data_IF_456683575301
#
_entry.id   IF_456683575301
#
_cell.length_a   1.000
_cell.length_b   1.000
_cell.length_c   1.000
_cell.angle_alpha   90.00
_cell.angle_beta   90.00
_cell.angle_gamma   90.00
#
_symmetry.space_group_name_H-M   'P 1'
#
loop_
_entity.id
_entity.type
_entity.pdbx_description
1 polymer ?
#
# COMPACT_ATOMS: atom_id res chain seq x y z
N UNK A 1 21.39 26.02 -0.31
CA UNK A 1 20.40 26.66 -0.50
C UNK A 1 18.76 25.66 -0.22
N UNK A 2 18.41 26.18 0.40
CA UNK A 2 16.95 25.39 0.76
C UNK A 2 16.06 25.49 -0.89
N UNK A 3 15.63 24.45 -1.36
CA UNK A 3 14.75 24.81 -2.46
C UNK A 3 13.37 25.35 -2.22
N UNK A 4 12.94 25.59 -3.00
CA UNK A 4 11.29 26.10 -2.96
C UNK A 4 10.65 25.53 -2.17
N UNK A 5 9.63 25.73 -1.74
CA UNK A 5 8.66 25.35 -0.86
C UNK A 5 7.77 24.17 -1.86
N UNK A 6 7.27 23.28 -1.28
CA UNK A 6 6.00 22.32 -2.15
C UNK A 6 5.29 22.94 -2.42
N UNK A 7 4.45 22.59 -3.57
CA UNK A 7 3.31 23.36 -4.05
C UNK A 7 2.37 22.38 -3.49
N UNK A 8 1.14 22.20 -2.95
CA UNK A 8 0.64 21.32 -2.35
C UNK A 8 -1.01 21.29 -2.86
N UNK A 9 -1.79 20.69 -3.71
CA UNK A 9 -3.04 21.08 -4.01
C UNK A 9 -3.86 20.30 -3.26
N UNK A 10 -4.73 20.63 -2.65
CA UNK A 10 -5.91 19.94 -1.61
C UNK A 10 -7.20 20.40 -1.93
N UNK A 11 -8.41 19.56 -1.27
CA UNK A 11 -9.73 20.19 -1.59
C UNK A 11 -10.08 21.06 0.20
N UNK A 12 -10.56 21.77 -0.22
CA UNK A 12 -10.80 22.74 1.33
C UNK A 12 -12.36 22.12 1.92
N UNK A 13 -11.84 21.11 2.29
CA UNK A 13 -13.43 20.56 3.23
C UNK A 13 -12.87 19.99 4.49
N UNK A 14 -13.59 19.50 5.05
CA UNK A 14 -13.37 18.92 6.74
C UNK A 14 -12.23 18.21 6.61
N UNK A 15 -11.79 17.27 5.51
CA UNK A 15 -10.86 16.74 5.65
C UNK A 15 -9.16 17.24 5.85
N UNK A 16 -9.23 18.26 5.15
CA UNK A 16 -7.79 19.45 5.41
C UNK A 16 -7.47 20.06 6.63
N UNK A 17 -8.50 19.69 7.59
CA UNK A 17 -8.10 20.33 8.45
C UNK A 17 -6.51 19.64 9.15
N UNK A 18 -6.02 18.62 9.54
CA UNK A 18 -4.54 18.54 9.83
C UNK A 18 -3.36 19.04 8.58
N UNK A 19 -4.39 19.18 7.35
CA UNK A 19 -3.19 20.22 6.70
C UNK A 19 -3.10 21.59 7.35
N UNK A 20 -3.83 22.02 7.78
CA UNK A 20 -4.51 23.51 8.24
C UNK A 20 -3.25 23.67 9.27
N UNK A 21 -3.44 22.63 10.53
CA UNK A 21 -2.47 22.49 11.54
C UNK A 21 -1.07 21.72 11.59
N UNK A 22 -0.82 21.03 10.90
CA UNK A 22 0.63 20.79 10.22
C UNK A 22 1.58 22.28 10.12
N UNK A 23 0.15 23.31 8.78
CA UNK A 23 1.51 24.29 8.91
C UNK A 23 1.03 25.40 9.88
N UNK A 24 -0.07 25.76 10.87
CA UNK A 24 0.04 26.60 11.59
C UNK A 24 0.79 26.25 12.92
N UNK A 25 0.86 24.90 13.18
CA UNK A 25 1.39 24.33 14.60
C UNK A 25 3.02 23.91 14.29
N UNK A 26 3.29 23.39 12.92
CA UNK A 26 4.57 22.60 12.98
C UNK A 26 5.22 22.78 11.78
N UNK A 27 4.97 23.78 11.09
CA UNK A 27 5.99 24.29 10.38
C UNK A 27 6.07 23.66 9.07
N UNK A 28 4.71 23.32 8.51
CA UNK A 28 4.71 23.04 7.03
C UNK A 28 5.09 24.06 6.02
N UNK A 29 6.50 23.66 5.90
CA UNK A 29 6.93 24.80 4.99
C UNK A 29 6.24 24.15 3.44
N UNK A 30 5.34 25.01 3.27
CA UNK A 30 4.51 25.01 1.65
C UNK A 30 3.36 25.72 1.51
N UNK A 31 3.42 26.01 0.02
CA UNK A 31 2.17 26.41 -0.57
C UNK A 31 1.09 25.86 -0.88
N UNK A 32 0.15 26.51 -0.02
CA UNK A 32 -1.28 25.31 -0.27
C UNK A 32 -2.25 26.10 -1.26
N UNK A 33 -2.46 25.24 -2.38
CA UNK A 33 -3.51 25.61 -3.16
C UNK A 33 -4.96 24.87 -3.74
N UNK A 34 -6.12 25.89 -2.91
CA UNK A 34 -7.61 25.08 -2.72
C UNK A 34 -7.98 24.38 -3.78
N UNK A 35 -8.46 23.18 -4.27
CA UNK A 35 -8.93 22.76 -5.39
C UNK A 35 -10.83 22.22 -5.32
N UNK A 36 -11.32 23.51 -5.50
CA UNK A 36 -12.58 22.98 -4.73
C UNK A 36 -13.69 22.00 -5.36
N UNK A 37 -13.05 22.05 -7.06
CA UNK A 37 -13.89 20.87 -7.75
C UNK A 37 -12.51 19.60 -7.29
N UNK A 38 -11.99 19.21 -6.71
CA UNK A 38 -11.07 17.77 -6.45
C UNK A 38 -10.23 17.81 -6.90
N UNK A 39 -10.35 16.41 -6.97
CA UNK A 39 -9.08 15.34 -7.77
C UNK A 39 -8.64 15.33 -9.05
N UNK A 40 -9.92 15.44 -10.05
CA UNK A 40 -9.30 15.69 -11.29
C UNK A 40 -8.70 17.26 -11.84
N UNK A 41 -9.03 18.16 -11.08
CA UNK A 41 -8.40 19.76 -11.18
C UNK A 41 -7.15 19.50 -10.99
N UNK A 42 -6.97 18.84 -9.48
CA UNK A 42 -5.72 18.34 -9.28
C UNK A 42 -4.81 17.97 -10.06
N UNK A 43 -5.05 16.60 -11.00
CA UNK A 43 -4.46 15.90 -11.49
C UNK A 43 -4.04 16.77 -13.22
N UNK A 44 -5.24 17.59 -13.47
CA UNK A 44 -4.78 18.29 -14.44
C UNK A 44 -3.61 19.64 -14.33
N UNK A 45 -3.37 19.92 -12.48
CA UNK A 45 -2.66 20.43 -12.13
C UNK A 45 -1.14 20.21 -12.19
N UNK A 46 -1.30 18.59 -11.45
CA UNK A 46 -0.03 17.75 -10.91
C UNK A 46 0.74 17.90 -12.47
N UNK A 47 0.02 17.62 -13.72
CA UNK A 47 0.41 17.40 -15.42
C UNK A 47 0.90 18.24 -16.13
N UNK A 48 0.33 19.95 -16.00
CA UNK A 48 0.72 20.95 -15.76
C UNK A 48 1.88 21.64 -15.23
N UNK A 49 2.64 20.79 -14.13
CA UNK A 49 3.75 20.91 -13.56
C UNK A 49 3.06 22.29 -12.14
N UNK A 50 1.87 22.32 -12.49
CA UNK A 50 1.39 23.64 -11.45
C UNK A 50 1.35 23.42 -9.65
N UNK A 51 1.53 22.20 -9.76
CA UNK A 51 1.56 21.74 -8.05
C UNK A 51 2.76 20.58 -7.83
N UNK A 52 2.94 20.19 -7.04
CA UNK A 52 3.71 18.85 -6.43
C UNK A 52 3.41 18.22 -5.79
N UNK A 53 2.22 18.51 -5.17
CA UNK A 53 2.18 17.23 -4.39
C UNK A 53 0.07 17.56 -4.09
N UNK A 54 -0.62 16.30 -4.53
CA UNK A 54 -2.02 16.13 -4.37
C UNK A 54 -2.85 15.14 -3.16
N UNK A 55 -3.51 15.99 -2.64
CA UNK A 55 -4.18 15.40 -1.71
C UNK A 55 -5.98 15.07 -1.83
N UNK A 56 -5.81 14.39 -2.31
CA UNK A 56 -7.48 14.20 -2.59
C UNK A 56 -8.09 12.97 -2.75
N UNK A 57 -9.30 12.24 -3.54
CA UNK A 57 -9.87 10.81 -3.28
C UNK A 57 -9.30 9.84 -3.99
N UNK A 58 -9.26 8.91 -3.42
CA UNK A 58 -8.52 7.88 -3.75
C UNK A 58 -8.37 6.96 -5.22
N UNK A 59 -10.24 6.80 -5.33
CA UNK A 59 -10.21 6.72 -7.15
C UNK A 59 -10.17 7.51 -7.92
N UNK A 60 -10.46 8.81 -7.68
CA UNK A 60 -9.76 9.52 -8.93
C UNK A 60 -8.39 9.48 -9.35
N UNK A 61 -7.39 9.57 -8.43
CA UNK A 61 -6.12 9.55 -8.93
C UNK A 61 -5.51 7.85 -9.90
N UNK A 62 -6.40 7.07 -9.20
CA UNK A 62 -6.52 5.34 -9.35
C UNK A 62 -7.09 5.19 -10.98
N UNK A 63 -8.21 6.12 -11.11
CA UNK A 63 -8.64 6.19 -12.68
C UNK A 63 -7.54 7.32 -13.82
N UNK A 64 -7.13 8.14 -13.20
CA UNK A 64 -6.64 9.45 -13.76
C UNK A 64 -5.40 8.59 -14.20
N UNK A 65 -4.43 7.62 -13.38
CA UNK A 65 -3.50 6.82 -13.92
C UNK A 65 -4.04 5.38 -14.51
N UNK A 66 -4.45 4.55 -14.50
CA UNK A 66 -5.32 3.48 -15.36
C UNK A 66 -6.00 3.84 -16.55
N UNK A 67 -6.72 5.04 -17.04
CA UNK A 67 -7.10 5.24 -18.11
C UNK A 67 -5.72 5.00 -19.67
N UNK A 68 -6.27 4.67 -20.73
CA UNK A 68 -5.70 3.93 -22.04
C UNK A 68 -5.19 5.21 -22.17
N UNK A 69 -5.71 6.54 -22.16
CA UNK A 69 -4.99 7.99 -23.06
C UNK A 69 -3.87 8.70 -21.81
N UNK A 70 -3.20 8.06 -20.95
CA UNK A 70 -2.23 8.25 -19.95
C UNK A 70 -1.17 8.56 -20.65
N UNK A 71 -0.92 10.19 -20.04
CA UNK A 71 0.17 11.08 -20.63
C UNK A 71 1.27 10.79 -20.14
N UNK A 72 2.28 10.17 -20.48
CA UNK A 72 3.64 9.71 -20.57
C UNK A 72 3.90 8.64 -19.38
N UNK A 73 4.46 9.22 -18.25
CA UNK A 73 4.23 8.18 -17.27
C UNK A 73 3.48 8.89 -16.15
N UNK A 74 2.14 9.13 -16.80
CA UNK A 74 0.54 10.05 -16.09
C UNK A 74 1.36 11.30 -15.17
N UNK A 75 2.71 11.85 -14.84
CA UNK A 75 2.91 13.11 -14.37
C UNK A 75 2.52 12.85 -12.61
N UNK A 76 2.56 11.74 -12.15
CA UNK A 76 2.11 11.39 -10.56
C UNK A 76 2.35 9.86 -9.85
N UNK A 77 2.73 9.74 -8.34
CA UNK A 77 2.74 8.23 -8.23
C UNK A 77 1.83 8.74 -7.18
N UNK A 78 1.07 7.65 -6.21
CA UNK A 78 0.71 7.96 -4.73
C UNK A 78 1.72 7.63 -4.55
N UNK A 79 1.59 7.98 -3.35
CA UNK A 79 3.00 8.06 -2.36
C UNK A 79 2.51 7.62 -0.65
N UNK A 80 1.48 8.12 -0.39
CA UNK A 80 0.92 7.51 0.92
C UNK A 80 -1.19 7.88 1.07
N UNK A 81 -1.10 7.53 1.94
CA UNK A 81 -2.57 7.74 2.46
C UNK A 81 -2.80 8.70 3.36
N UNK A 82 -4.07 9.77 3.35
CA UNK A 82 -4.43 10.46 3.88
C UNK A 82 -5.47 9.88 5.39
N UNK A 83 -6.58 9.26 4.61
CA UNK A 83 -7.66 9.34 5.46
C UNK A 83 -7.72 7.48 5.18
N UNK A 84 -7.59 7.08 6.61
CA UNK A 84 -7.48 5.25 6.71
C UNK A 84 -9.44 5.36 6.94
N UNK A 85 -10.41 5.73 7.10
CA UNK A 85 -11.31 5.18 6.98
C UNK A 85 -12.69 5.50 5.53
N UNK A 86 -13.14 4.80 4.57
CA UNK A 86 -14.25 4.76 3.86
C UNK A 86 -14.80 5.92 3.82
N UNK A 87 -14.90 6.65 2.84
CA UNK A 87 -16.17 7.79 2.60
C UNK A 87 -17.38 7.58 2.41
N UNK A 88 -17.97 7.87 3.44
CA UNK A 88 -19.74 7.95 3.43
C UNK A 88 -20.51 8.69 2.40
N UNK A 89 -21.06 8.38 1.43
CA UNK A 89 -21.47 8.56 -0.08
C UNK A 89 -22.94 8.43 0.40
N UNK A 90 -23.70 10.00 0.77
CA UNK A 90 -25.07 10.15 0.55
C UNK A 90 -26.11 10.09 -0.77
N UNK A 91 -26.81 9.52 -0.57
CA UNK A 91 -27.80 9.13 -2.30
C UNK A 91 -28.77 9.98 -2.14
N UNK A 92 -28.63 10.62 -3.22
CA UNK A 92 -29.68 11.91 -2.93
C UNK A 92 -30.63 12.07 -4.34
N UNK A 93 -32.08 12.51 -3.69
CA UNK A 93 -32.95 12.57 -4.83
C UNK A 93 -33.46 13.94 -4.76
N UNK A 94 -34.51 14.89 -5.19
CA UNK A 94 -34.85 16.14 -5.15
C UNK A 94 -36.09 15.93 -4.33
N UNK A 95 -36.79 16.97 -3.42
CA UNK A 95 -37.46 16.99 -2.32
C UNK A 95 -38.90 16.29 -2.95
N UNK A 96 -39.17 16.64 -4.18
CA UNK A 96 -40.58 16.45 -4.50
C UNK A 96 -40.79 15.19 -5.51
N UNK A 97 -39.80 13.98 -4.79
CA UNK A 97 -40.03 13.10 -6.20
C UNK A 97 -40.49 11.74 -5.50
N UNK A 98 -41.99 11.13 -4.88
CA UNK A 98 -42.73 10.44 -4.11
C UNK A 98 -42.61 8.74 -5.01
N UNK A 99 -41.92 9.07 -6.48
CA UNK A 99 -41.66 8.11 -6.87
C UNK A 99 -40.21 7.09 -6.81
N UNK A 100 -39.70 7.69 -5.84
CA UNK A 100 -38.21 7.39 -5.84
C UNK A 100 -38.14 7.03 -3.98
N UNK A 101 -38.65 5.83 -3.45
CA UNK A 101 -38.97 5.61 -2.14
C UNK A 101 -37.71 4.90 -1.89
N UNK A 102 -36.92 4.38 -2.70
CA UNK A 102 -35.20 3.28 -2.12
C UNK A 102 -34.10 3.42 -3.25
N UNK A 103 -33.08 2.79 -2.39
CA UNK A 103 -32.14 2.23 -3.35
C UNK A 103 -32.67 1.94 -4.90
N UNK A 104 -33.58 0.50 -4.32
CA UNK A 104 -33.84 -0.33 -5.51
C UNK A 104 -34.45 0.77 -6.73
N UNK A 105 -35.47 1.89 -6.19
CA UNK A 105 -35.96 2.75 -6.95
C UNK A 105 -35.01 3.79 -8.22
N UNK A 106 -33.46 3.83 -7.99
CA UNK A 106 -32.70 4.27 -8.56
C UNK A 106 -32.36 3.62 -9.95
N UNK A 107 -32.24 1.98 -9.92
CA UNK A 107 -32.38 1.12 -11.09
C UNK A 107 -32.73 1.20 -12.17
N UNK A 108 -31.99 1.90 -13.18
CA UNK A 108 -32.10 2.44 -14.47
C UNK A 108 -32.72 3.42 -14.54
N UNK A 109 -32.53 4.54 -13.91
CA UNK A 109 -32.70 6.05 -13.92
C UNK A 109 -31.34 6.33 -13.87
N UNK A 110 -31.99 7.59 -14.22
CA UNK A 110 -30.57 8.57 -14.69
C UNK A 110 -29.49 9.25 -12.92
N UNK A 111 -28.34 8.99 -13.00
CA UNK A 111 -27.45 9.45 -12.39
C UNK A 111 -27.00 10.81 -12.80
N UNK A 112 -26.91 12.07 -11.83
CA UNK A 112 -25.88 13.17 -11.80
C UNK A 112 -24.69 12.65 -11.19
N UNK A 113 -23.90 13.03 -12.52
CA UNK A 113 -21.86 13.13 -11.91
C UNK A 113 -21.88 14.62 -11.82
N UNK A 114 -20.72 14.54 -11.47
CA UNK A 114 -19.69 16.50 -11.93
C UNK A 114 -19.17 15.83 -12.83
N UNK A 115 -18.40 14.95 -13.35
CA UNK A 115 -17.94 14.85 -14.77
C UNK A 115 -17.60 12.82 -14.88
N UNK A 116 -17.27 12.45 -15.87
CA UNK A 116 -17.14 11.48 -16.27
C UNK A 116 -16.19 10.82 -15.72
N UNK A 117 -15.81 9.72 -14.99
CA UNK A 117 -14.64 8.97 -13.92
C UNK A 117 -14.79 10.18 -12.48
N UNK A 118 -15.32 10.94 -12.36
CA UNK A 118 -15.49 11.60 -11.11
C UNK A 118 -15.89 10.49 -9.63
N UNK A 119 -15.57 10.44 -8.57
CA UNK A 119 -16.20 9.82 -7.43
C UNK A 119 -17.89 9.60 -7.36
N UNK A 120 -18.44 10.69 -7.55
CA UNK A 120 -19.86 10.98 -8.03
C UNK A 120 -20.55 9.82 -8.99
N UNK A 121 -19.44 9.69 -9.94
CA UNK A 121 -19.55 8.81 -11.48
C UNK A 121 -19.16 7.12 -10.97
N UNK A 122 -18.11 7.20 -10.36
CA UNK A 122 -17.81 5.86 -10.23
C UNK A 122 -18.15 5.25 -8.71
N UNK A 123 -18.87 5.83 -7.59
CA UNK A 123 -19.97 5.03 -6.67
C UNK A 123 -21.18 4.53 -7.16
N UNK A 124 -21.81 5.85 -8.45
CA UNK A 124 -22.71 4.72 -8.80
C UNK A 124 -22.72 3.39 -9.58
N UNK A 125 -21.18 3.35 -9.93
CA UNK A 125 -20.88 1.65 -10.03
C UNK A 125 -20.74 1.03 -8.98
N UNK A 126 -20.15 1.39 -8.17
CA UNK A 126 -19.78 0.83 -6.39
C UNK A 126 -21.37 0.41 -5.91
N UNK A 127 -22.03 1.59 -6.26
CA UNK A 127 -23.59 1.33 -5.77
C UNK A 127 -24.31 0.04 -6.80
N UNK A 128 -24.54 -0.09 -7.60
CA UNK A 128 -24.61 -1.32 -8.92
C UNK A 128 -23.85 -2.39 -8.76
N UNK A 129 -22.78 -2.78 -8.14
CA UNK A 129 -21.87 -3.94 -8.11
C UNK A 129 -22.57 -4.39 -6.40
N UNK A 130 -23.01 -3.65 -5.64
CA UNK A 130 -23.36 -3.96 -4.12
C UNK A 130 -24.72 -4.54 -4.11
N UNK A 131 -25.80 -3.68 -5.21
CA UNK A 131 -26.68 -4.45 -5.25
C UNK A 131 -27.34 -5.38 -6.40
N UNK A 132 -25.81 -5.62 -7.27
CA UNK A 132 -26.25 -6.85 -8.40
C UNK A 132 -26.52 -6.37 -9.38
N UNK A 133 -26.54 -4.85 -9.76
CA UNK A 133 -27.34 -4.42 -10.88
C UNK A 133 -26.23 -4.50 -12.11
N UNK A 134 -25.23 -5.08 -12.05
CA UNK A 134 -24.19 -4.71 -13.27
C UNK A 134 -24.06 -6.61 -13.35
N UNK A 135 -24.16 -6.67 -14.81
CA UNK A 135 -24.43 -8.15 -15.49
C UNK A 135 -22.88 -7.96 -16.65
N UNK A 136 -22.28 -8.72 -16.68
CA UNK A 136 -21.36 -9.25 -17.57
C UNK A 136 -22.36 -9.49 -19.26
N UNK A 137 -22.32 -8.36 -19.98
CA UNK A 137 -23.15 -8.22 -21.51
C UNK A 137 -24.50 -7.87 -20.95
N UNK A 138 -24.76 -7.16 -20.18
CA UNK A 138 -26.29 -6.79 -19.57
C UNK A 138 -26.43 -5.15 -19.69
N UNK A 139 -27.34 -4.94 -20.06
CA UNK A 139 -27.72 -3.44 -20.42
C UNK A 139 -26.56 -2.56 -19.34
N UNK A 140 -26.85 -1.24 -19.13
CA UNK A 140 -26.31 -0.28 -18.25
C UNK A 140 -26.92 -0.48 -16.72
N UNK A 141 -26.26 -0.47 -15.82
CA UNK A 141 -27.33 0.05 -14.76
C UNK A 141 -28.36 1.44 -14.23
N UNK A 142 -27.50 2.58 -15.14
CA UNK A 142 -28.49 3.62 -15.27
C UNK A 142 -28.69 4.27 -16.81
N UNK A 143 -29.81 3.96 -17.12
CA UNK A 143 -29.88 5.03 -18.34
C UNK A 143 -29.47 6.20 -19.06
N UNK A 144 -29.35 6.90 -17.86
CA UNK A 144 -28.12 7.75 -18.52
C UNK A 144 -26.75 8.62 -17.18
N UNK A 145 -25.89 9.08 -17.66
CA UNK A 145 -25.11 9.55 -16.79
C UNK A 145 -24.74 11.28 -17.02
N UNK A 146 -25.96 12.08 -16.46
CA UNK A 146 -25.74 13.63 -16.71
C UNK A 146 -25.00 14.09 -15.98
N UNK A 147 -23.76 14.74 -16.89
CA UNK A 147 -23.14 15.52 -16.56
C UNK A 147 -23.47 17.07 -15.89
N UNK A 148 -23.00 17.23 -14.79
CA UNK A 148 -23.53 18.45 -14.32
C UNK A 148 -22.52 19.43 -13.47
N UNK A 149 -21.25 19.36 -13.98
CA UNK A 149 -20.21 19.74 -13.20
C UNK A 149 -19.83 20.13 -11.40
N UNK A 150 -21.09 20.76 -11.29
CA UNK A 150 -20.98 21.09 -10.15
C UNK A 150 -21.96 20.80 -8.50
N UNK A 151 -21.65 20.86 -7.33
CA UNK A 151 -22.85 20.63 -6.61
C UNK A 151 -23.83 21.11 -6.60
N UNK A 152 -23.88 22.31 -6.80
CA UNK A 152 -25.23 23.16 -6.98
C UNK A 152 -26.07 22.67 -8.35
N UNK A 153 -25.55 22.45 -9.65
CA UNK A 153 -26.38 21.91 -10.55
C UNK A 153 -26.89 20.22 -10.27
N UNK A 154 -26.13 19.97 -9.49
CA UNK A 154 -26.50 18.35 -8.70
C UNK A 154 -27.86 18.07 -8.03
N UNK A 155 -27.69 19.12 -7.47
CA UNK A 155 -29.02 19.54 -6.66
C UNK A 155 -29.96 20.12 -7.42
N UNK A 156 -29.93 20.89 -8.30
CA UNK A 156 -30.74 21.12 -8.92
C UNK A 156 -31.91 20.68 -10.00
N UNK A 157 -30.71 19.62 -10.66
CA UNK A 157 -30.93 18.46 -11.88
C UNK A 157 -32.22 17.73 -11.08
N UNK A 158 -31.80 17.22 -10.07
CA UNK A 158 -32.53 16.37 -9.08
C UNK A 158 -34.19 16.86 -8.85
N UNK A 159 -33.91 18.15 -8.82
CA UNK A 159 -35.44 18.94 -8.34
C UNK A 159 -36.61 19.07 -9.57
N UNK A 160 -35.61 18.93 -10.29
CA UNK A 160 -35.83 19.40 -11.86
C UNK A 160 -36.75 18.49 -12.77
N UNK A 161 -36.16 17.39 -12.40
CA UNK A 161 -36.21 15.87 -13.06
C UNK A 161 -35.23 15.53 -14.10
N UNK A 162 -33.84 16.58 -14.43
CA UNK A 162 -33.36 16.06 -15.53
C UNK A 162 -32.08 14.98 -14.85
N UNK A 163 -31.77 14.92 -13.43
CA UNK A 163 -31.68 13.62 -12.98
C UNK A 163 -32.30 13.19 -12.07
N UNK A 164 -31.97 11.52 -11.90
CA UNK A 164 -33.45 10.95 -10.81
C UNK A 164 -32.91 11.07 -9.17
N UNK A 165 -31.18 10.72 -9.33
CA UNK A 165 -30.31 11.33 -8.13
C UNK A 165 -28.98 11.30 -8.03
N UNK A 166 -28.72 11.85 -7.07
CA UNK A 166 -26.73 12.26 -7.74
C UNK A 166 -26.07 11.41 -5.48
N UNK A 167 -25.26 11.55 -6.37
CA UNK A 167 -24.28 11.34 -4.92
C UNK A 167 -22.98 12.31 -4.40
N UNK A 168 -22.98 12.13 -3.49
CA UNK A 168 -21.55 12.77 -2.79
C UNK A 168 -21.29 12.56 -1.41
N UNK A 169 -20.32 13.71 -1.04
CA UNK A 169 -20.43 13.24 0.30
C UNK A 169 -21.01 13.43 1.51
N UNK A 170 -21.56 12.74 2.75
CA UNK A 170 -22.96 12.82 3.51
C UNK A 170 -22.94 14.72 4.27
N UNK A 171 -21.89 14.76 4.62
CA UNK A 171 -22.17 15.71 5.80
C UNK A 171 -21.97 17.47 5.07
N UNK A 172 -21.24 17.31 3.42
CA UNK A 172 -21.39 18.55 2.18
C UNK A 172 -23.00 18.65 1.94
N UNK A 173 -23.74 17.40 2.08
CA UNK A 173 -25.10 17.62 1.85
C UNK A 173 -26.07 17.73 3.09
N UNK A 174 -25.58 17.66 3.99
CA UNK A 174 -26.61 17.50 5.09
C UNK A 174 -27.74 18.68 5.89
N UNK A 175 -26.86 19.89 5.45
CA UNK A 175 -27.73 21.25 5.15
C UNK A 175 -28.98 20.98 4.53
N UNK A 176 -28.80 20.41 3.32
CA UNK A 176 -29.90 20.21 2.21
C UNK A 176 -30.87 19.30 2.39
N UNK A 177 -30.71 18.60 3.31
CA UNK A 177 -31.54 17.46 4.23
C UNK A 177 -32.35 18.02 4.97
N UNK A 178 -31.67 18.50 5.87
CA UNK A 178 -32.25 19.77 6.49
C UNK A 178 -33.08 21.06 6.24
N UNK A 179 -32.62 21.59 5.57
CA UNK A 179 -33.45 22.21 4.91
C UNK A 179 -34.93 21.78 3.97
N UNK A 180 -34.64 20.94 3.52
CA UNK A 180 -35.69 19.68 2.79
C UNK A 180 -35.31 20.46 1.33
N UNK A 181 -34.51 20.48 0.88
CA UNK A 181 -34.25 21.23 -0.35
C UNK A 181 -33.32 19.80 -1.46
N UNK A 182 -33.17 19.07 -1.01
CA UNK A 182 -33.00 17.23 -1.47
C UNK A 182 -33.27 16.11 0.00
N UNK A 183 -33.85 14.95 -1.11
CA UNK A 183 -33.92 14.37 0.32
C UNK A 183 -33.07 13.22 0.02
N UNK A 184 -32.62 12.56 1.35
CA UNK A 184 -31.32 11.51 1.21
C UNK A 184 -32.50 10.04 0.98
N UNK A 185 -31.86 9.23 0.12
CA UNK A 185 -32.44 7.96 -0.40
C UNK A 185 -31.74 6.79 0.32
N UNK A 186 -30.52 6.81 0.48
CA UNK A 186 -29.59 6.19 1.38
C UNK A 186 -27.91 6.49 1.21
N UNK A 187 -27.17 5.62 1.79
CA UNK A 187 -25.76 5.92 1.72
C UNK A 187 -25.06 4.83 1.25
N UNK A 188 -24.05 4.97 0.86
CA UNK A 188 -23.14 4.19 0.89
C UNK A 188 -21.23 4.19 1.41
N UNK A 189 -20.68 3.10 1.60
CA UNK A 189 -19.10 3.74 2.07
C UNK A 189 -18.23 3.27 0.82
N UNK A 190 -17.16 3.92 0.53
CA UNK A 190 -16.24 3.21 -0.11
C UNK A 190 -15.83 2.04 -0.06
N UNK A 191 -15.63 1.08 -0.75
CA UNK A 191 -14.56 0.19 -0.57
C UNK A 191 -13.16 -0.39 0.13
N UNK A 192 -12.56 0.92 -0.16
CA UNK A 192 -11.03 0.99 0.03
C UNK A 192 -10.92 2.95 0.73
N UNK A 193 -10.25 3.34 1.83
CA UNK A 193 -9.71 4.19 2.35
C UNK A 193 -9.93 5.57 1.30
N UNK A 194 -10.32 6.49 2.42
CA UNK A 194 -10.78 7.28 1.28
C UNK A 194 -9.82 8.27 0.64
N UNK A 195 -8.81 8.73 0.86
CA UNK A 195 -7.53 10.04 0.51
C UNK A 195 -6.22 9.22 0.59
N UNK A 196 -5.98 9.74 -0.85
CA UNK A 196 -4.42 9.49 -1.02
C UNK A 196 -3.56 10.89 -1.02
N UNK A 197 -2.36 10.47 -0.55
CA UNK A 197 -0.73 11.83 -1.00
C UNK A 197 -0.41 11.27 -2.52
N UNK A 198 -0.55 12.17 -3.89
CA UNK A 198 -0.12 11.40 -4.96
C UNK A 198 1.20 13.01 -4.82
N UNK A 199 2.32 12.08 -5.50
CA UNK A 199 3.73 13.30 -5.64
C UNK A 199 3.96 12.89 -7.15
N UNK A 200 4.22 14.59 -7.78
CA UNK A 200 4.66 14.49 -8.94
C UNK A 200 5.84 13.69 -9.38
N UNK A 201 5.97 13.07 -10.31
CA UNK A 201 7.22 12.32 -11.29
C UNK A 201 8.58 13.23 -11.71
N UNK A 202 7.86 14.81 -11.60
CA UNK A 202 8.46 15.65 -12.03
C UNK A 202 10.09 15.81 -10.62
N UNK A 203 9.30 15.45 -9.30
CA UNK A 203 10.25 15.47 -8.13
C UNK A 203 11.12 15.04 -7.84
N UNK A 204 12.55 14.86 -7.49
CA UNK A 204 13.89 14.38 -7.61
C UNK A 204 13.61 13.22 -6.77
N UNK A 205 13.90 11.73 -7.10
CA UNK A 205 13.65 10.47 -6.47
C UNK A 205 14.33 10.91 -4.97
N UNK A 206 13.45 10.66 -3.96
CA UNK A 206 14.41 10.72 -2.55
C UNK A 206 14.64 12.54 -2.40
N UNK A 207 13.55 13.30 -2.68
CA UNK A 207 13.47 14.67 -1.98
C UNK A 207 12.87 14.91 -0.87
N UNK A 208 14.05 15.30 -0.54
CA UNK A 208 14.32 15.67 1.43
C UNK A 208 12.99 15.95 1.97
N UNK A 209 12.52 17.15 0.90
CA UNK A 209 10.92 18.30 0.92
C UNK A 209 9.74 17.07 1.39
N UNK A 210 9.67 16.12 0.62
CA UNK A 210 8.74 14.99 0.64
C UNK A 210 8.69 14.43 1.62
N UNK A 211 9.93 14.06 2.58
CA UNK A 211 10.04 13.37 3.59
C UNK A 211 9.43 14.55 4.78
N UNK A 212 9.94 15.24 4.88
CA UNK A 212 9.84 16.47 5.95
C UNK A 212 7.89 16.62 5.72
N UNK A 213 7.39 16.84 4.46
CA UNK A 213 6.21 16.63 4.31
C UNK A 213 5.30 15.60 5.14
N UNK A 214 5.76 14.46 5.32
CA UNK A 214 5.44 13.08 5.98
C UNK A 214 5.14 13.72 7.25
N UNK A 215 6.52 13.90 8.04
CA UNK A 215 6.66 14.03 9.33
C UNK A 215 5.56 15.45 9.94
N UNK A 216 5.28 16.41 8.55
CA UNK A 216 4.25 17.17 9.60
C UNK A 216 3.08 17.48 9.48
N UNK A 217 2.87 16.19 8.00
CA UNK A 217 1.24 15.82 8.30
C UNK A 217 1.19 14.84 9.11
N UNK A 218 2.17 14.07 9.96
CA UNK A 218 1.28 12.95 10.70
C UNK A 218 1.46 13.86 12.21
N UNK A 219 2.46 14.76 12.44
CA UNK A 219 2.06 15.78 13.50
C UNK A 219 0.45 16.30 13.44
N UNK A 220 0.66 17.03 12.20
CA UNK A 220 -0.76 17.79 11.83
C UNK A 220 -2.13 17.06 12.47
N UNK A 221 -1.86 15.17 12.21
CA UNK A 221 -2.71 14.72 12.46
C UNK A 221 -2.72 13.92 13.81
N UNK A 222 -1.78 13.92 14.16
CA UNK A 222 -1.69 13.49 15.76
C UNK A 222 -2.36 15.33 16.71
N UNK A 223 -2.26 16.13 16.34
CA UNK A 223 -2.96 17.45 16.83
C UNK A 223 -3.97 17.27 16.74
N UNK A 224 -4.68 16.86 15.55
CA UNK A 224 -6.04 17.03 15.47
C UNK A 224 -6.63 16.04 15.98
N UNK A 225 -6.05 14.64 16.06
CA UNK A 225 -6.41 13.83 17.29
C UNK A 225 -6.63 14.22 18.59
N UNK A 226 -5.88 14.98 19.28
CA UNK A 226 -5.48 15.43 20.42
C UNK A 226 -6.25 16.78 20.90
N UNK A 227 -6.54 17.57 19.87
CA UNK A 227 -7.27 18.56 19.44
C UNK A 227 -8.63 19.38 18.71
N UNK A 228 -9.55 18.39 19.39
CA UNK A 228 -10.97 18.02 18.63
C UNK A 228 -11.10 19.42 18.73
N UNK A 229 -11.30 20.48 19.94
CA UNK A 229 -12.49 21.41 19.74
C UNK A 229 -11.66 22.77 18.92
N UNK A 230 -10.25 22.67 18.88
CA UNK A 230 -9.58 23.61 18.02
C UNK A 230 -10.04 23.27 16.05
N UNK A 231 -10.40 21.56 15.92
CA UNK A 231 -10.76 21.49 15.24
C UNK A 231 -11.97 21.34 14.53
N UNK A 232 -13.12 21.48 15.64
CA UNK A 232 -14.39 21.77 15.21
C UNK A 232 -14.56 23.09 15.03
N UNK A 233 -13.98 24.35 15.94
CA UNK A 233 -14.19 25.41 15.40
C UNK A 233 -13.39 26.19 14.15
N UNK A 234 -12.38 25.85 13.91
CA UNK A 234 -11.51 25.83 12.53
C UNK A 234 -12.71 25.19 11.39
N UNK A 235 -13.26 24.29 11.55
CA UNK A 235 -13.92 23.52 10.67
C UNK A 235 -15.65 24.66 10.76
N UNK A 236 -16.13 25.17 11.76
CA UNK A 236 -17.23 26.05 11.45
C UNK A 236 -17.15 27.19 11.36
N UNK A 237 -15.58 28.03 11.85
CA UNK A 237 -15.57 29.26 10.77
C UNK A 237 -14.71 29.21 9.89
N UNK A 238 -14.00 28.67 9.22
CA UNK A 238 -12.95 28.74 7.62
C UNK A 238 -13.93 27.66 6.66
N UNK A 239 -15.11 26.90 6.75
CA UNK A 239 -15.60 26.09 6.33
C UNK A 239 -16.80 25.88 6.52
N UNK A 240 -18.17 25.03 5.68
CA UNK A 240 -19.35 25.59 5.15
C UNK A 240 -20.04 24.63 6.00
N UNK A 241 -19.42 24.20 7.27
CA UNK A 241 -20.30 23.08 8.29
C UNK A 241 -21.01 23.87 9.52
N UNK A 242 -21.56 23.59 10.20
CA UNK A 242 -22.47 23.93 11.61
C UNK A 242 -21.34 23.14 12.07
N UNK A 243 -21.68 23.53 13.59
CA UNK A 243 -20.88 23.40 14.82
C UNK A 243 -20.80 21.09 15.11
N UNK A 244 -22.38 21.16 15.24
CA UNK A 244 -22.88 20.03 15.51
C UNK A 244 -23.02 18.98 14.57
N UNK A 245 -22.65 19.33 12.67
CA UNK A 245 -22.15 18.44 12.12
C UNK A 245 -20.97 18.08 12.00
N UNK A 246 -20.10 19.13 12.24
CA UNK A 246 -18.74 19.09 12.39
C UNK A 246 -18.17 17.63 13.77
N UNK A 247 -19.22 18.08 14.59
CA UNK A 247 -18.83 17.16 15.85
C UNK A 247 -19.21 15.32 15.38
N UNK A 248 -19.85 16.27 14.78
CA UNK A 248 -20.92 14.52 14.47
C UNK A 248 -19.70 13.66 13.18
N UNK A 249 -19.05 14.69 12.35
CA UNK A 249 -18.20 13.92 11.29
C UNK A 249 -16.99 13.13 12.04
N UNK A 250 -16.49 13.79 12.98
CA UNK A 250 -15.39 13.58 13.73
C UNK A 250 -15.30 12.68 14.40
N UNK A 251 -16.70 12.08 14.90
CA UNK A 251 -17.02 10.20 15.07
C UNK A 251 -17.12 9.31 14.05
N UNK A 252 -16.40 9.81 13.08
CA UNK A 252 -16.69 8.99 11.92
C UNK A 252 -14.82 9.26 11.00
N UNK A 253 -14.45 9.93 11.28
CA UNK A 253 -13.19 9.87 9.94
C UNK A 253 -11.96 9.46 11.22
N UNK A 254 -11.44 8.40 10.22
CA UNK A 254 -10.26 7.96 11.09
C UNK A 254 -8.68 8.67 10.38
N UNK A 255 -7.77 9.45 10.17
CA UNK A 255 -6.83 9.40 10.09
C UNK A 255 -5.40 8.39 10.09
N UNK A 256 -4.72 8.36 9.44
CA UNK A 256 -3.68 7.07 9.68
C UNK A 256 -2.65 7.80 10.43
N UNK A 257 -1.93 7.04 11.62
CA UNK A 257 -0.83 7.56 12.36
C UNK A 257 0.65 7.75 11.32
N UNK A 258 0.68 6.94 10.41
CA UNK A 258 1.79 7.25 9.68
C UNK A 258 1.25 7.35 8.24
N UNK A 259 1.24 8.92 7.47
CA UNK A 259 0.77 9.05 6.44
C UNK A 259 1.91 8.18 4.76
N UNK A 260 3.12 8.08 5.33
CA UNK A 260 3.41 7.65 3.88
C UNK A 260 3.10 6.20 3.85
N UNK A 261 3.53 5.78 2.24
CA UNK A 261 2.93 4.50 1.53
C UNK A 261 1.40 4.55 1.62
N UNK A 262 1.15 3.41 0.97
CA UNK A 262 -0.01 2.76 0.21
C UNK A 262 -0.22 1.20 0.23
N UNK A 263 -1.67 0.74 0.66
CA UNK A 263 -1.40 -0.28 0.59
C UNK A 263 -2.01 -0.94 -0.63
N UNK A 264 -1.73 -2.19 -1.34
CA UNK A 264 -1.74 -2.83 -2.35
C UNK A 264 -3.00 -3.34 -2.55
N UNK A 265 -3.83 -3.38 -1.52
CA UNK A 265 -5.32 -3.79 -1.85
C UNK A 265 -6.08 -2.30 -1.69
N UNK A 266 -5.62 -1.64 -1.15
CA UNK A 266 -6.73 -0.44 -1.84
C UNK A 266 -6.73 -0.33 -3.56
N UNK A 267 -5.33 -0.22 -4.10
CA UNK A 267 -4.85 -0.04 -5.36
C UNK A 267 -5.62 -1.07 -6.01
N UNK A 268 -5.49 -2.78 -5.87
CA UNK A 268 -6.13 -3.60 -6.53
C UNK A 268 -7.92 -3.29 -6.16
N UNK A 269 -8.24 -3.49 -5.04
CA UNK A 269 -9.11 -3.45 -4.93
C UNK A 269 -10.56 -2.04 -6.27
N UNK A 270 -9.56 -1.07 -6.38
CA UNK A 270 -10.10 0.20 -6.53
C UNK A 270 -9.87 -0.02 -8.20
N UNK A 271 -8.69 -0.77 -8.94
CA UNK A 271 -8.76 -0.75 -10.19
C UNK A 271 -9.71 -1.76 -10.62
N UNK A 272 -9.86 -3.10 -9.77
CA UNK A 272 -10.91 -3.87 -10.14
C UNK A 272 -12.36 -4.06 -10.36
N UNK A 273 -12.62 -2.69 -9.25
CA UNK A 273 -14.18 -1.84 -9.47
C UNK A 273 -14.33 -1.14 -10.93
N UNK A 274 -13.46 -0.23 -10.42
CA UNK A 274 -12.99 0.55 -11.90
C UNK A 274 -13.43 -0.43 -13.28
N UNK A 275 -12.49 -1.13 -13.23
CA UNK A 275 -12.51 -2.49 -14.54
C UNK A 275 -13.93 -3.07 -14.86
N UNK A 276 -14.82 -3.56 -13.86
CA UNK A 276 -16.28 -3.38 -13.58
C UNK A 276 -17.14 -2.49 -14.32
N UNK A 277 -16.80 -1.68 -13.32
CA UNK A 277 -17.29 -0.29 -14.02
C UNK A 277 -17.13 0.43 -15.65
N UNK A 278 -16.28 -0.22 -16.39
CA UNK A 278 -15.97 0.71 -17.78
C UNK A 278 -15.06 1.55 -17.73
N UNK A 279 -15.13 2.09 -16.48
CA UNK A 279 -13.67 3.05 -16.11
C UNK A 279 -12.36 2.85 -16.52
N UNK A 280 -12.15 1.81 -16.51
CA UNK A 280 -10.83 1.55 -17.07
C UNK A 280 -10.86 -0.02 -17.82
N UNK A 281 -9.84 -0.45 -18.61
CA UNK A 281 -10.06 -1.65 -19.68
C UNK A 281 -8.86 -2.71 -19.26
N UNK A 282 -9.43 -3.91 -18.76
CA UNK A 282 -8.72 -4.64 -18.22
C UNK A 282 -7.01 -4.94 -18.84
N UNK A 283 -6.15 -4.46 -18.47
CA UNK A 283 -5.10 -4.68 -19.11
C UNK A 283 -4.19 -3.36 -20.13
N UNK A 284 -4.88 -2.19 -19.70
CA UNK A 284 -4.64 -1.12 -20.33
C UNK A 284 -4.38 -0.21 -18.86
N UNK A 285 -3.47 0.94 -20.01
CA UNK A 285 -2.80 2.00 -18.79
C UNK A 285 -1.95 1.68 -18.19
N UNK A 286 -1.91 2.16 -16.97
CA UNK A 286 -0.88 2.10 -15.59
C UNK A 286 -1.44 0.89 -14.76
N UNK A 287 -0.74 -0.50 -14.78
CA UNK A 287 -1.51 -1.48 -13.77
C UNK A 287 -0.35 -1.36 -12.11
N UNK A 288 -1.68 -1.66 -11.79
CA UNK A 288 -1.39 -1.55 -9.73
C UNK A 288 -0.28 -1.27 -9.76
N UNK A 289 0.50 -1.97 -9.87
CA UNK A 289 2.04 -2.48 -8.63
C UNK A 289 2.77 -0.90 -9.55
N UNK A 290 2.44 -0.54 -10.28
CA UNK A 290 3.60 1.16 -11.06
C UNK A 290 2.53 2.38 -10.63
N UNK A 291 1.61 2.03 -9.96
CA UNK A 291 0.80 2.96 -9.25
C UNK A 291 1.11 3.95 -8.24
N UNK A 292 1.99 3.11 -7.42
CA UNK A 292 1.99 3.50 -5.89
C UNK A 292 3.66 3.21 -5.68
N UNK A 293 3.99 3.80 -4.70
CA UNK A 293 4.90 3.60 -3.27
C UNK A 293 3.89 2.91 -2.54
N UNK A 294 4.12 1.27 -2.46
CA UNK A 294 3.53 0.67 -1.03
C UNK A 294 4.26 0.86 -0.11
N UNK A 295 3.63 0.55 0.86
CA UNK A 295 4.08 -0.09 2.52
C UNK A 295 4.22 -1.50 2.00
N UNK A 296 5.69 -1.76 2.03
CA UNK A 296 6.71 -2.98 1.90
C UNK A 296 5.30 -4.38 2.93
N UNK A 297 4.78 -5.05 2.30
CA UNK A 297 4.48 -6.01 2.99
C UNK A 297 5.09 -6.59 3.69
N UNK A 298 4.86 -6.61 5.17
CA UNK A 298 6.19 -7.65 6.18
C UNK A 298 6.02 -9.17 5.18
N UNK A 299 6.83 -8.91 4.03
CA UNK A 299 6.83 -10.23 2.94
C UNK A 299 7.69 -9.49 1.91
N UNK A 300 9.17 -9.81 1.99
CA UNK A 300 10.30 -10.20 1.43
C UNK A 300 9.63 -8.95 0.28
N UNK A 301 10.78 -8.14 0.01
CA UNK A 301 11.04 -7.37 -1.32
C UNK A 301 11.92 -6.44 -0.89
N UNK A 302 12.97 -6.19 -0.27
CA UNK A 302 14.15 -5.50 -0.48
C UNK A 302 15.04 -6.53 -0.74
N UNK A 303 15.49 -6.89 -1.66
CA UNK A 303 16.35 -7.41 -1.66
C UNK A 303 17.83 -6.13 -2.61
N UNK A 304 17.91 -5.89 -1.45
CA UNK A 304 19.68 -5.06 -1.27
C UNK A 304 20.49 -5.18 0.00
N UNK A 305 19.54 -4.75 0.57
CA UNK A 305 20.75 -4.13 2.29
C UNK A 305 20.19 -4.92 3.36
N UNK A 306 20.18 -5.79 4.22
CA UNK A 306 20.00 -6.58 5.26
C UNK A 306 21.19 -5.79 6.15
N UNK A 307 20.26 -5.43 7.16
CA UNK A 307 21.78 -4.51 7.91
C UNK A 307 21.85 -5.45 9.23
N UNK A 308 23.28 -5.59 9.31
CA UNK A 308 24.22 -6.96 10.11
C UNK A 308 23.37 -6.94 11.83
N UNK A 309 22.88 -5.57 12.50
CA UNK A 309 22.14 -5.50 13.51
C UNK A 309 21.12 -6.35 13.93
N UNK A 310 20.37 -7.02 12.96
CA UNK A 310 18.99 -7.48 13.42
C UNK A 310 19.69 -9.08 13.93
N UNK A 311 20.90 -9.40 13.21
CA UNK A 311 21.15 -11.23 13.17
C UNK A 311 21.92 -10.88 14.79
N UNK A 312 22.59 -9.61 15.40
CA UNK A 312 23.40 -9.89 16.76
C UNK A 312 22.35 -10.00 17.92
N UNK A 313 21.10 -9.66 18.17
CA UNK A 313 20.31 -9.33 18.77
C UNK A 313 19.52 -11.23 18.63
N UNK A 314 19.99 -11.73 19.68
CA UNK A 314 19.73 -13.25 19.63
C UNK A 314 18.60 -13.55 20.26
N UNK A 315 17.30 -12.52 20.40
CA UNK A 315 15.64 -12.83 20.56
C UNK A 315 14.75 -12.79 19.50
N UNK A 316 14.35 -14.21 18.80
CA UNK A 316 13.32 -14.73 17.82
C UNK A 316 14.32 -15.80 16.66
N UNK A 317 15.23 -16.39 16.87
CA UNK A 317 15.94 -17.45 16.01
C UNK A 317 14.59 -18.10 15.52
N UNK A 318 14.07 -18.85 16.06
CA UNK A 318 12.50 -20.05 16.09
C UNK A 318 12.13 -19.23 15.06
N UNK A 319 11.41 -18.24 15.07
CA UNK A 319 10.03 -17.97 14.10
C UNK A 319 10.87 -17.24 12.67
N UNK A 320 12.14 -17.36 12.40
CA UNK A 320 12.82 -16.92 10.98
C UNK A 320 13.43 -17.93 10.11
N UNK A 321 13.43 -19.66 11.11
CA UNK A 321 13.37 -20.58 10.39
C UNK A 321 12.32 -21.11 9.80
N UNK A 322 11.17 -21.31 10.53
CA UNK A 322 10.62 -21.54 10.29
C UNK A 322 9.50 -21.03 8.80
N UNK A 323 9.66 -19.38 8.92
CA UNK A 323 9.18 -19.07 7.42
C UNK A 323 10.44 -18.98 5.97
N UNK A 324 11.78 -19.52 6.52
CA UNK A 324 12.64 -19.63 5.41
C UNK A 324 12.37 -21.03 5.15
N UNK A 325 11.45 -21.95 6.01
CA UNK A 325 11.07 -23.14 5.49
C UNK A 325 9.73 -23.23 4.59
N UNK A 326 9.15 -22.30 4.69
CA UNK A 326 7.89 -21.40 4.02
C UNK A 326 8.24 -20.90 2.15
N UNK A 327 8.95 -20.32 2.70
CA UNK A 327 10.06 -19.52 1.06
C UNK A 327 10.25 -20.56 0.46
N UNK A 328 11.33 -21.48 0.67
CA UNK A 328 11.91 -23.04 0.04
C UNK A 328 10.73 -23.51 -0.18
N UNK A 329 9.89 -23.70 0.33
CA UNK A 329 8.19 -24.78 -0.06
C UNK A 329 7.46 -23.89 -1.05
N UNK A 330 8.04 -22.72 -1.56
CA UNK A 330 7.12 -21.94 -2.31
C UNK A 330 7.59 -21.48 -3.89
N UNK A 331 9.00 -21.65 -3.57
CA UNK A 331 10.03 -21.30 -4.46
C UNK A 331 9.95 -22.95 -5.59
N UNK A 332 9.84 -24.50 -4.70
CA UNK A 332 9.99 -25.11 -5.32
C UNK A 332 8.92 -25.54 -6.56
N UNK A 333 7.28 -24.89 -5.68
CA UNK A 333 6.08 -25.08 -6.32
C UNK A 333 5.85 -24.29 -7.75
N UNK A 334 6.80 -23.40 -7.88
CA UNK A 334 6.83 -22.58 -9.02
C UNK A 334 7.65 -23.44 -10.02
N UNK A 335 8.37 -24.08 -9.69
CA UNK A 335 9.27 -24.95 -10.77
C UNK A 335 8.92 -26.18 -11.25
N UNK A 336 7.66 -26.41 -10.62
CA UNK A 336 6.88 -27.94 -11.09
C UNK A 336 5.56 -27.27 -11.28
N UNK A 337 5.57 -26.56 -12.66
CA UNK A 337 4.23 -26.27 -13.53
C UNK A 337 4.00 -27.35 -14.68
N UNK A 338 3.26 -28.42 -14.14
CA UNK A 338 2.77 -29.45 -14.76
C UNK A 338 1.15 -29.92 -14.49
N UNK A 339 0.61 -29.35 -14.33
CA UNK A 339 -1.27 -29.80 -13.82
C UNK A 339 -1.56 -30.90 -12.96
N UNK A 340 -0.74 -30.25 -11.59
CA UNK A 340 -2.14 -30.77 -10.40
C UNK A 340 -2.43 -29.90 -9.69
N UNK A 341 -3.40 -29.98 -9.00
CA UNK A 341 -3.71 -29.15 -7.72
C UNK A 341 -3.88 -29.71 -6.75
N UNK A 342 -2.71 -29.40 -5.53
CA UNK A 342 -2.82 -30.10 -4.64
C UNK A 342 -3.70 -29.31 -3.16
N UNK A 343 -4.93 -29.96 -2.65
CA UNK A 343 -5.54 -29.37 -2.16
C UNK A 343 -5.06 -29.89 -0.53
N UNK A 344 -4.93 -28.87 0.55
CA UNK A 344 -4.72 -28.62 2.14
C UNK A 344 -6.03 -28.55 2.81
N UNK A 345 -5.67 -29.52 3.80
CA UNK A 345 -7.27 -29.30 4.41
C UNK A 345 -6.38 -29.72 5.84
N UNK A 346 -7.22 -29.45 6.69
CA UNK A 346 -6.94 -29.57 8.20
C UNK A 346 -7.68 -30.36 9.27
N UNK A 347 -6.98 -31.30 9.75
CA UNK A 347 -7.52 -32.23 10.80
C UNK A 347 -7.29 -31.74 12.29
N UNK A 348 -8.04 -32.41 13.12
CA UNK A 348 -7.71 -32.39 14.41
C UNK A 348 -6.19 -32.86 15.14
N UNK A 349 -5.48 -34.10 14.03
CA UNK A 349 -4.17 -34.46 14.14
C UNK A 349 -3.20 -33.86 13.28
N UNK A 350 -3.41 -32.75 12.33
CA UNK A 350 -2.09 -32.15 11.42
C UNK A 350 -2.35 -32.00 10.48
N UNK A 351 -1.38 -31.56 9.35
CA UNK A 351 -1.63 -31.61 8.00
C UNK A 351 -0.98 -32.76 6.98
N UNK A 352 -2.67 -33.86 6.53
CA UNK A 352 -2.84 -34.68 5.69
C UNK A 352 -3.18 -34.49 3.83
N UNK A 353 -2.25 -35.18 3.18
CA UNK A 353 -2.85 -34.76 1.53
C UNK A 353 -3.49 -35.73 1.08
N UNK A 354 -4.81 -35.69 0.44
CA UNK A 354 -5.56 -36.90 -0.07
C UNK A 354 -5.14 -36.25 -1.55
N UNK A 355 -5.55 -37.38 -2.47
CA UNK A 355 -5.39 -37.59 -3.50
C UNK A 355 -6.56 -38.68 -4.42
N UNK A 356 -7.28 -38.06 -5.40
CA UNK A 356 -8.17 -38.47 -6.09
C UNK A 356 -7.73 -38.80 -7.62
N UNK A 357 -7.13 -40.09 -7.68
CA UNK A 357 -7.15 -40.44 -8.81
C UNK A 357 -7.53 -40.55 -9.87
N UNK A 358 -7.01 -40.58 -11.77
CA UNK A 358 -6.94 -41.02 -12.29
C UNK A 358 -5.41 -40.19 -12.84
N UNK A 359 -4.53 -41.15 -12.53
CA UNK A 359 -2.93 -41.46 -14.03
C UNK A 359 -1.73 -41.66 -12.97
N UNK A 360 -1.05 -42.89 -13.13
CA UNK A 360 0.02 -43.33 -12.97
C UNK A 360 1.53 -42.53 -13.24
N UNK A 361 2.01 -42.11 -12.31
CA UNK A 361 3.15 -41.47 -13.20
C UNK A 361 4.35 -41.64 -11.55
N UNK A 362 5.70 -42.05 -11.86
CA UNK A 362 6.51 -42.69 -11.11
C UNK A 362 7.18 -41.73 -10.81
N UNK A 363 6.78 -40.64 -9.62
CA UNK A 363 7.68 -39.82 -9.05
C UNK A 363 7.88 -39.64 -7.52
N UNK A 364 7.82 -41.30 -7.01
CA UNK A 364 8.10 -40.97 -5.17
C UNK A 364 9.01 -40.47 -4.48
N UNK A 365 10.25 -41.01 -5.30
CA UNK A 365 11.42 -40.90 -4.96
C UNK A 365 12.02 -39.86 -5.05
N UNK A 366 11.91 -39.45 -6.11
CA UNK A 366 12.60 -37.08 -5.98
C UNK A 366 11.84 -36.34 -5.06
N UNK A 367 10.81 -36.41 -4.39
CA UNK A 367 10.22 -35.07 -3.85
C UNK A 367 10.36 -35.73 -2.40
N UNK A 368 11.13 -37.10 -1.57
CA UNK A 368 11.46 -37.38 -0.68
C UNK A 368 12.79 -36.80 -0.34
N UNK A 369 13.82 -36.49 -1.94
CA UNK A 369 14.76 -36.10 -1.57
C UNK A 369 15.01 -34.69 -1.83
N UNK A 370 13.95 -34.19 -1.74
CA UNK A 370 13.96 -32.40 -2.12
C UNK A 370 13.57 -32.15 -0.35
N UNK A 371 12.07 -32.65 -0.15
CA UNK A 371 11.86 -32.17 1.88
C UNK A 371 13.26 -32.67 2.43
N UNK A 372 14.25 -33.37 2.08
CA UNK A 372 15.60 -33.36 2.94
C UNK A 372 16.71 -33.05 2.16
N UNK A 373 16.40 -32.15 1.66
CA UNK A 373 17.84 -31.08 1.11
C UNK A 373 16.98 -29.90 2.24
N UNK A 374 16.08 -29.38 1.85
CA UNK A 374 15.74 -28.09 2.35
C UNK A 374 16.03 -28.52 4.31
N UNK A 375 15.37 -29.63 4.51
CA UNK A 375 15.99 -29.67 6.01
C UNK A 375 17.37 -30.02 6.61
N UNK A 376 17.86 -30.40 5.51
CA UNK A 376 19.42 -30.58 5.38
C UNK A 376 20.28 -28.93 5.61
N UNK A 377 19.67 -28.38 4.83
CA UNK A 377 20.27 -26.99 4.55
C UNK A 377 19.73 -26.36 5.78
N UNK A 378 18.74 -26.56 5.93
CA UNK A 378 18.55 -25.79 7.18
C UNK A 378 18.98 -26.27 8.95
N UNK A 379 19.60 -27.80 8.99
CA UNK A 379 20.34 -28.17 10.10
C UNK A 379 21.96 -27.34 9.69
N UNK A 380 22.06 -27.47 8.64
CA UNK A 380 23.49 -26.87 8.14
C UNK A 380 24.12 -25.06 8.80
N UNK A 381 22.49 -24.44 8.44
CA UNK A 381 22.65 -23.23 8.95
C UNK A 381 22.59 -22.99 10.04
N UNK A 382 22.13 -23.78 11.00
CA UNK A 382 21.49 -23.93 12.15
C UNK A 382 23.08 -24.29 12.86
N UNK A 383 23.75 -25.36 12.58
CA UNK A 383 24.49 -25.44 12.99
C UNK A 383 25.80 -24.62 12.71
N UNK A 384 26.41 -23.88 12.03
CA UNK A 384 27.22 -22.93 12.06
C UNK A 384 26.86 -21.53 12.34
N UNK A 385 25.17 -21.27 12.59
CA UNK A 385 25.02 -20.16 13.03
C UNK A 385 25.36 -20.28 14.81
N UNK A 386 25.87 -21.56 15.21
CA UNK A 386 25.58 -21.67 16.97
C UNK A 386 27.15 -21.79 16.36
N UNK A 387 28.13 -22.72 15.71
CA UNK A 387 29.26 -22.10 16.04
C UNK A 387 30.29 -20.48 15.46
N UNK A 388 29.40 -19.54 14.72
CA UNK A 388 29.69 -18.27 14.72
C UNK A 388 29.59 -17.95 16.10
N UNK A 389 27.88 -18.07 17.12
CA UNK A 389 27.79 -18.09 18.12
C UNK A 389 29.08 -18.05 19.28
N UNK A 390 29.97 -19.56 18.71
CA UNK A 390 30.88 -19.87 19.99
C UNK A 390 32.61 -19.20 19.40
N UNK A 391 32.38 -18.67 18.44
CA UNK A 391 33.72 -18.20 17.84
C UNK A 391 33.80 -16.74 18.49
N UNK A 392 33.09 -16.02 18.68
CA UNK A 392 32.65 -14.97 19.02
C UNK A 392 32.69 -14.64 20.57
N UNK A 393 33.30 -16.06 21.33
CA UNK A 393 33.29 -16.03 22.60
C UNK A 393 34.62 -16.83 23.10
N UNK A 394 35.05 -17.10 22.09
CA UNK A 394 36.85 -17.76 22.76
C UNK A 394 38.03 -16.74 21.39
N UNK A 395 38.57 -16.02 22.45
CA UNK A 395 39.88 -15.32 21.73
C UNK A 395 41.05 -15.91 21.49
N UNK A 396 41.12 -17.48 21.86
CA UNK A 396 42.35 -18.11 21.43
C UNK A 396 42.71 -18.93 20.43
N UNK A 397 41.40 -19.11 19.55
CA UNK A 397 41.68 -20.04 17.70
C UNK A 397 42.15 -18.95 17.46
N UNK A 398 42.19 -17.79 17.34
CA UNK A 398 42.51 -16.93 16.12
C UNK A 398 43.57 -17.46 15.30
N UNK A 399 44.41 -18.28 15.60
CA UNK A 399 45.51 -19.02 14.52
C UNK A 399 45.18 -19.89 13.68
N UNK A 400 44.25 -20.80 13.69
CA UNK A 400 43.82 -21.74 13.57
C UNK A 400 42.73 -21.72 12.06
N UNK A 401 42.44 -20.37 11.41
CA UNK A 401 41.78 -19.84 10.72
C UNK A 401 41.94 -18.97 8.83
N UNK A 402 43.32 -18.75 9.13
CA UNK A 402 44.09 -18.04 8.31
C UNK A 402 44.86 -18.74 7.21
N UNK A 403 44.78 -20.19 7.15
CA UNK A 403 44.98 -21.06 5.80
C UNK A 403 43.99 -21.93 5.57
N UNK A 404 43.52 -21.36 4.59
CA UNK A 404 42.21 -22.28 3.51
C UNK A 404 42.08 -23.28 3.71
N UNK A 405 41.86 -23.90 4.50
CA UNK A 405 41.54 -25.34 4.69
C UNK A 405 39.67 -25.70 3.65
N UNK A 406 40.08 -25.87 2.87
CA UNK A 406 38.60 -26.49 1.87
C UNK A 406 37.89 -27.93 2.72
N UNK A 407 37.23 -27.56 3.67
CA UNK A 407 36.49 -28.77 4.27
C UNK A 407 35.90 -29.42 3.43
N UNK A 408 35.99 -30.93 2.98
CA UNK A 408 34.60 -31.55 1.81
C UNK A 408 34.24 -32.36 2.58
N UNK A 409 32.86 -32.24 3.13
CA UNK A 409 31.79 -33.12 3.60
C UNK A 409 31.41 -33.70 2.32
N UNK A 410 31.38 -35.25 2.85
CA UNK A 410 31.13 -35.71 1.49
C UNK A 410 29.53 -36.03 0.99
N UNK A 411 29.45 -36.34 -0.47
CA UNK A 411 28.44 -36.58 -1.08
C UNK A 411 27.30 -35.75 -1.98
N UNK A 412 28.21 -34.93 -2.70
CA UNK A 412 27.07 -34.00 -3.92
C UNK A 412 26.74 -32.73 -3.36
N UNK A 413 27.05 -32.44 -1.92
CA UNK A 413 26.65 -30.70 -2.01
C UNK A 413 27.32 -29.89 -0.81
N UNK A 414 27.96 -28.66 -1.50
CA UNK A 414 29.00 -28.08 -0.54
C UNK A 414 28.71 -26.34 -0.87
N UNK A 415 28.47 -25.79 0.13
CA UNK A 415 28.75 -24.49 0.88
C UNK A 415 30.09 -24.01 0.77
N UNK A 416 30.10 -22.75 0.11
CA UNK A 416 31.50 -22.19 -0.03
C UNK A 416 31.51 -20.62 1.25
N UNK A 417 32.46 -20.41 1.75
CA UNK A 417 32.89 -19.54 2.52
C UNK A 417 34.07 -18.89 2.10
N UNK A 418 33.90 -17.54 1.90
CA UNK A 418 35.70 -16.98 1.78
C UNK A 418 35.34 -15.63 2.73
N UNK A 419 35.89 -15.47 3.64
CA UNK A 419 36.46 -15.00 4.18
C UNK A 419 37.49 -13.24 4.36
N UNK A 420 37.92 -12.55 4.72
CA UNK A 420 38.78 -11.53 4.94
C UNK A 420 39.13 -10.86 5.95
N UNK A 421 40.47 -10.60 6.03
CA UNK A 421 40.78 -9.84 7.48
C UNK A 421 41.25 -8.13 6.77
N UNK A 422 40.00 -7.62 7.89
CA UNK A 422 40.25 -5.78 8.05
C UNK A 422 40.88 -5.00 8.96
N UNK A 423 41.61 -6.13 8.82
CA UNK A 423 42.59 -5.25 11.12
C UNK A 423 42.05 -4.99 12.03
N UNK A 424 40.52 -5.24 12.24
CA UNK A 424 39.60 -5.24 13.27
C UNK A 424 39.13 -6.55 13.12
N UNK A 425 38.71 -7.39 12.49
CA UNK A 425 38.17 -8.79 12.56
C UNK A 425 38.35 -9.35 11.16
N UNK A 426 37.83 -10.72 11.40
CA UNK A 426 37.33 -11.71 9.86
C UNK A 426 35.86 -10.80 9.62
N UNK A 427 35.76 -10.24 8.33
CA UNK A 427 34.69 -10.30 7.53
C UNK A 427 34.20 -10.93 6.88
N UNK A 428 32.81 -11.70 6.61
CA UNK A 428 32.41 -12.31 5.12
C UNK A 428 32.53 -11.31 4.46
N UNK A 429 33.46 -12.04 3.16
CA UNK A 429 33.06 -10.79 1.84
C UNK A 429 32.20 -12.05 1.04
N UNK A 430 32.00 -13.20 0.59
CA UNK A 430 31.13 -13.87 -0.07
C UNK A 430 30.66 -15.45 0.83
N UNK A 431 29.64 -15.36 0.14
CA UNK A 431 28.32 -16.87 0.64
C UNK A 431 28.05 -17.28 -0.82
N UNK A 432 28.52 -18.69 -1.22
CA UNK A 432 28.03 -19.43 -1.98
C UNK A 432 27.51 -20.92 -1.90
N UNK A 433 26.57 -21.20 -2.27
CA UNK A 433 25.65 -22.35 -2.71
C UNK A 433 25.54 -23.24 -3.74
N UNK A 434 26.22 -24.32 -3.57
CA UNK A 434 26.65 -25.07 -5.02
C UNK A 434 25.97 -26.65 -4.85
N UNK A 435 25.08 -27.32 -6.03
CA UNK A 435 25.00 -28.68 -5.89
C UNK A 435 25.96 -29.18 -6.88
N UNK A 436 26.61 -30.37 -7.21
CA UNK A 436 27.06 -31.17 -8.09
C UNK A 436 26.03 -31.87 -8.90
N UNK A 437 25.76 -31.84 -9.95
CA UNK A 437 24.23 -32.53 -10.64
C UNK A 437 24.99 -32.79 -12.03
N UNK A 438 25.16 -34.30 -12.09
CA UNK A 438 25.76 -35.07 -13.54
C UNK A 438 27.08 -34.62 -14.06
N UNK A 439 28.16 -34.16 -12.78
CA UNK A 439 29.42 -34.17 -12.83
C UNK A 439 29.74 -32.59 -13.42
N UNK A 440 28.67 -31.89 -12.94
CA UNK A 440 28.77 -30.24 -12.95
C UNK A 440 28.33 -30.02 -11.89
N UNK A 441 29.30 -28.73 -11.64
CA UNK A 441 28.32 -27.72 -10.62
C UNK A 441 27.55 -26.79 -11.27
N UNK A 442 26.29 -27.08 -10.67
CA UNK A 442 25.04 -26.03 -10.54
C UNK A 442 24.88 -24.68 -9.05
N UNK A 443 25.36 -23.54 -9.56
CA UNK A 443 25.41 -22.77 -8.20
C UNK A 443 24.09 -22.19 -8.27
N UNK A 444 23.53 -22.41 -7.12
CA UNK A 444 21.98 -22.50 -6.52
C UNK A 444 21.73 -20.75 -6.04
N UNK A 445 22.99 -19.92 -5.34
CA UNK A 445 22.87 -18.65 -4.98
C UNK A 445 24.49 -18.17 -4.67
N UNK A 446 24.67 -17.12 -4.69
CA UNK A 446 25.61 -16.15 -4.46
C UNK A 446 24.99 -14.80 -3.84
N UNK A 447 25.90 -14.52 -2.50
CA UNK A 447 25.61 -13.20 -1.93
C UNK A 447 27.01 -12.71 -1.90
N UNK A 448 27.14 -11.25 -2.14
CA UNK A 448 28.13 -10.49 -1.92
C UNK A 448 28.34 -9.59 -1.12
N UNK A 449 29.13 -9.75 -0.52
CA UNK A 449 29.05 -8.13 1.23
C UNK A 449 30.04 -6.76 0.79
N UNK A 450 29.76 -5.89 0.78
CA UNK A 450 30.69 -4.81 0.77
C UNK A 450 31.24 -4.52 1.46
N UNK A 451 32.82 -4.57 1.53
CA UNK A 451 33.12 -4.33 2.52
C UNK A 451 33.87 -3.05 2.38
N UNK A 452 33.31 -2.31 3.23
CA UNK A 452 33.53 -0.57 2.84
C UNK A 452 35.07 -0.37 3.56
N UNK A 453 36.07 0.23 2.93
CA UNK A 453 36.93 0.63 4.10
C UNK A 453 37.03 1.80 4.87
N UNK A 454 36.34 1.63 6.59
CA UNK A 454 35.74 2.29 7.66
C UNK A 454 37.60 2.23 8.33
N UNK A 455 38.65 2.91 7.57
CA UNK A 455 39.40 3.79 8.60
C UNK A 455 38.87 4.56 9.54
N UNK A 456 39.50 3.86 10.38
CA UNK A 456 38.59 4.27 11.83
C UNK A 456 38.83 5.70 12.48
N UNK A 457 38.04 6.30 13.35
CA UNK A 457 38.51 7.34 14.66
C UNK A 457 38.30 6.23 15.52
N UNK A 458 39.36 6.05 16.69
CA UNK A 458 39.38 5.39 17.75
C UNK A 458 38.73 5.95 18.95
N UNK A 459 37.43 5.43 19.59
CA UNK A 459 37.08 5.50 20.80
C UNK A 459 36.72 4.28 21.41
N UNK A 460 37.77 3.75 22.18
CA UNK A 460 37.53 3.08 23.07
C UNK A 460 36.30 3.27 24.08
N UNK A 461 35.39 2.15 24.27
CA UNK A 461 34.40 2.90 25.13
C UNK A 461 34.61 1.40 26.12
N UNK A 462 34.77 1.86 27.27
CA UNK A 462 35.43 0.91 28.36
C UNK A 462 33.75 1.01 29.00
N UNK A 463 33.33 -0.44 29.15
CA UNK A 463 32.22 -0.67 30.18
C UNK A 463 32.64 -0.22 31.66
N UNK A 464 31.91 0.41 32.29
CA UNK A 464 31.71 0.38 34.28
C UNK A 464 30.91 -1.06 34.35
N UNK A 465 31.25 -1.31 35.73
CA UNK A 465 31.13 -2.11 36.84
C UNK A 465 29.77 -2.22 37.11
N UNK A 466 28.88 -1.41 36.39
CA UNK A 466 27.63 -1.47 36.73
C UNK A 466 26.42 -1.61 35.51
N UNK A 467 26.88 -1.66 34.19
CA UNK A 467 26.50 -2.99 33.48
C UNK A 467 25.08 -2.08 32.85
N UNK A 468 25.18 -0.68 32.01
CA UNK A 468 24.28 -0.06 31.02
C UNK A 468 25.31 0.42 29.86
#
# INVERSE_FOLDING_TARGET
MAGAPLRIGYVPEHFSTPIYFAQKHYGLDAVLTPFPSGTGAMITALRAKEIDIGIGLTEGWIAGLGKEDLPGDGGYRLVGTYVDTPLCWAISTGAQRPEITSIESLRGGKIGVSRIGSGSYVMGFVLADQHGWLSPGGPPPFSDNVVLHTFANLRSAVNSGEADFFMWEHFTQKRYFDSGEIRRVGEIYTPWSSWKIVASTDLPAGDARVQTLFEKLDRGIAHFNDNQEEAVRYICTNLDYTEADAREWLKTVKFPARTRGVKAETVESCVAILQKAGVLVPGKGMQPEAMAIYLTRNLVADNNRVSVDALVSGKGGLGLLERLGDLVALSLDHSLDGGGRLGLERGDEGLGVSHSRDQEVSDGAALLGLRDVGQAALELLGQRIALLGEVVGRTDEREALVDGERRHIGNGRGARLDLADDGGGLVLERLGVAVEVGGGLLKIAEAHFDVGEHRGDGGQVALDERGR
#
